data_IF_468530427382
#
_entry.id   IF_468530427382
#
_cell.length_a   1.000
_cell.length_b   1.000
_cell.length_c   1.000
_cell.angle_alpha   90.00
_cell.angle_beta   90.00
_cell.angle_gamma   90.00
#
_symmetry.space_group_name_H-M   'P 1'
#
loop_
_entity.id
_entity.type
_entity.pdbx_description
1 polymer ?
#
# COMPACT_ATOMS: atom_id res chain seq x y z
N UNK A 1 -17.26 12.71 -18.60
CA UNK A 1 -17.13 11.38 -17.49
C UNK A 1 -15.87 10.68 -17.70
N UNK A 2 -15.51 10.69 -18.85
CA UNK A 2 -13.81 10.31 -19.26
C UNK A 2 -13.00 10.94 -17.75
N UNK A 3 -12.95 11.93 -17.66
CA UNK A 3 -12.15 12.82 -16.37
C UNK A 3 -12.72 11.62 -15.15
N UNK A 4 -14.20 11.16 -15.16
CA UNK A 4 -14.09 10.11 -13.90
C UNK A 4 -13.20 8.90 -14.17
N UNK A 5 -13.38 8.23 -15.22
CA UNK A 5 -12.93 7.17 -15.90
C UNK A 5 -10.44 7.73 -15.03
N UNK A 6 -10.36 8.91 -15.75
CA UNK A 6 -9.03 9.01 -15.40
C UNK A 6 -9.13 9.01 -13.60
N UNK A 7 -9.60 9.67 -13.19
CA UNK A 7 -9.82 10.05 -12.09
C UNK A 7 -9.64 8.00 -11.33
N UNK A 8 -10.41 7.33 -11.43
CA UNK A 8 -10.67 6.31 -10.86
C UNK A 8 -9.13 4.88 -11.04
N UNK A 9 -8.85 5.45 -12.46
CA UNK A 9 -7.57 4.71 -12.91
C UNK A 9 -6.09 5.84 -12.00
N UNK A 10 -6.84 6.85 -11.56
CA UNK A 10 -5.21 7.62 -10.58
C UNK A 10 -5.37 6.90 -9.08
N UNK A 11 -6.19 5.81 -8.82
CA UNK A 11 -6.32 5.39 -7.46
C UNK A 11 -5.17 4.67 -7.16
N UNK A 12 -3.92 5.08 -5.85
CA UNK A 12 -2.46 5.27 -5.68
C UNK A 12 -2.80 3.32 -5.53
N UNK A 13 -4.21 2.77 -4.49
CA UNK A 13 -3.78 2.09 -4.20
C UNK A 13 -3.98 0.69 -4.99
N UNK A 14 -4.69 1.30 -6.16
CA UNK A 14 -4.77 0.21 -7.21
C UNK A 14 -4.12 -0.53 -7.93
N UNK A 15 -2.88 0.32 -7.58
CA UNK A 15 -1.73 0.23 -8.71
C UNK A 15 -0.85 -0.86 -7.55
N UNK A 16 -0.84 -0.73 -6.51
CA UNK A 16 -0.09 -1.52 -4.83
C UNK A 16 -0.99 -2.98 -5.64
N UNK A 17 -2.10 -2.74 -5.92
CA UNK A 17 -2.89 -4.10 -6.12
C UNK A 17 -2.76 -4.89 -7.07
N UNK A 18 -2.19 -4.18 -8.01
CA UNK A 18 -1.95 -4.43 -9.27
C UNK A 18 -0.42 -4.79 -9.47
N UNK A 19 0.43 -4.57 -8.81
CA UNK A 19 2.08 -4.91 -8.30
C UNK A 19 2.07 -6.35 -7.97
N UNK A 20 0.98 -6.25 -6.75
CA UNK A 20 0.97 -7.60 -5.63
C UNK A 20 0.48 -8.89 -6.83
N UNK A 21 -0.16 -8.51 -7.35
CA UNK A 21 -1.27 -9.64 -8.46
C UNK A 21 0.23 -9.80 -9.32
N UNK A 22 0.82 -9.04 -9.74
CA UNK A 22 1.98 -9.27 -10.51
C UNK A 22 3.20 -10.09 -10.03
N UNK A 23 3.28 -10.63 -8.65
CA UNK A 23 4.18 -11.52 -7.77
C UNK A 23 5.10 -10.30 -7.25
N UNK A 24 5.18 -9.08 -8.08
CA UNK A 24 5.94 -7.84 -7.09
C UNK A 24 5.66 -6.98 -5.63
N UNK A 25 5.65 -7.95 -5.22
CA UNK A 25 5.44 -8.11 -3.39
C UNK A 25 5.58 -6.42 -2.83
N UNK A 26 7.10 -6.73 -2.76
CA UNK A 26 8.22 -5.64 -2.57
C UNK A 26 7.81 -4.57 -2.80
N UNK A 27 7.69 -4.46 -4.09
CA UNK A 27 7.07 -2.82 -4.91
C UNK A 27 5.82 -2.58 -4.36
N UNK A 28 4.74 -3.68 -4.16
CA UNK A 28 3.56 -3.18 -3.68
C UNK A 28 3.27 -2.33 -2.77
N UNK A 29 4.33 -3.04 -1.48
CA UNK A 29 4.54 -2.56 -0.15
C UNK A 29 4.67 -1.16 -0.07
N UNK A 30 5.52 -1.52 -0.88
CA UNK A 30 6.76 0.13 -1.38
C UNK A 30 5.98 1.43 -1.44
N UNK A 31 4.97 0.81 -2.57
CA UNK A 31 3.80 2.34 -2.95
C UNK A 31 2.66 2.21 -1.68
N UNK A 32 2.72 1.38 -1.00
CA UNK A 32 1.38 1.50 -0.02
C UNK A 32 2.21 2.37 1.64
N UNK A 33 3.53 1.88 1.59
CA UNK A 33 4.37 2.88 2.40
C UNK A 33 4.22 4.20 2.02
N UNK A 34 4.54 4.50 0.81
CA UNK A 34 5.31 5.64 0.33
C UNK A 34 3.85 6.83 0.96
N UNK A 35 2.37 5.81 0.14
CA UNK A 35 1.02 6.46 0.16
C UNK A 35 0.86 6.94 1.86
N UNK A 36 1.13 5.94 2.89
CA UNK A 36 0.70 6.20 3.94
C UNK A 36 1.54 7.72 4.55
N UNK A 37 2.63 7.48 4.14
CA UNK A 37 3.67 8.73 3.96
C UNK A 37 3.83 9.91 3.86
N UNK A 38 3.46 10.13 2.54
CA UNK A 38 2.57 11.05 1.95
C UNK A 38 1.51 11.96 1.87
N UNK A 39 0.72 10.85 2.74
CA UNK A 39 -0.70 11.17 3.01
C UNK A 39 -1.37 12.14 4.34
N UNK A 40 -2.19 12.25 4.40
CA UNK A 40 -2.87 13.04 5.42
C UNK A 40 -3.32 11.95 6.61
N UNK A 41 -3.41 12.37 7.61
CA UNK A 41 -3.80 11.00 9.03
C UNK A 41 -5.13 10.64 8.07
N UNK A 42 -6.14 11.26 7.76
CA UNK A 42 -7.35 10.80 7.36
C UNK A 42 -7.17 9.68 6.67
N UNK A 43 -6.47 9.45 5.29
CA UNK A 43 -6.42 8.71 4.41
C UNK A 43 -5.24 7.62 5.17
N UNK A 44 -4.36 8.04 5.77
CA UNK A 44 -3.24 7.31 5.98
C UNK A 44 -3.58 5.42 6.74
N UNK A 45 -4.93 5.68 7.13
CA UNK A 45 -5.83 4.60 7.80
C UNK A 45 -6.23 3.56 6.62
N UNK A 46 -6.83 4.16 5.68
CA UNK A 46 -6.71 3.27 4.40
C UNK A 46 -5.93 2.54 4.31
N UNK A 47 -5.04 3.68 3.64
CA UNK A 47 -3.71 2.59 3.40
C UNK A 47 -3.40 1.77 4.17
N UNK A 48 -3.26 2.12 5.46
CA UNK A 48 -2.56 1.26 6.17
C UNK A 48 -3.62 -0.34 6.12
N UNK A 49 -5.06 -0.24 6.06
CA UNK A 49 -5.60 -1.55 6.39
C UNK A 49 -5.24 -2.30 4.83
N UNK A 50 -5.18 -1.79 3.93
CA UNK A 50 -4.89 -2.32 2.61
C UNK A 50 -3.60 -2.77 2.80
N UNK A 51 -2.78 -2.61 3.50
CA UNK A 51 -1.23 -2.91 3.39
C UNK A 51 -1.45 -4.35 4.13
N UNK A 52 -2.27 -4.09 5.40
CA UNK A 52 -2.52 -5.17 6.37
C UNK A 52 -3.05 -6.48 5.36
N UNK A 53 -4.18 -6.06 4.96
CA UNK A 53 -4.84 -6.94 4.30
C UNK A 53 -3.43 -8.16 3.31
N UNK A 54 -2.54 -6.98 2.69
CA UNK A 54 -1.57 -7.67 1.59
C UNK A 54 -0.87 -8.73 2.59
N UNK A 55 -0.71 -7.94 3.66
CA UNK A 55 0.40 -8.57 4.58
C UNK A 55 0.03 -10.00 4.77
N UNK A 56 -1.49 -10.03 5.10
CA UNK A 56 -1.64 -11.72 5.40
C UNK A 56 -1.83 -12.65 4.07
N UNK A 57 -2.48 -11.99 2.86
CA UNK A 57 -2.41 -12.61 1.80
C UNK A 57 -1.07 -13.45 1.48
N UNK A 58 0.40 -12.58 1.49
CA UNK A 58 1.55 -12.81 1.52
C UNK A 58 1.55 -13.90 2.33
N UNK A 59 1.33 -13.60 3.64
CA UNK A 59 1.84 -14.51 4.39
C UNK A 59 3.25 -13.71 5.29
N UNK A 60 3.98 -14.86 5.88
CA UNK A 60 5.46 -14.66 6.57
C UNK A 60 6.59 -14.45 5.82
N UNK A 61 6.61 -14.00 4.99
CA UNK A 61 7.98 -13.41 3.89
C UNK A 61 8.35 -12.75 4.50
N UNK A 62 9.77 -12.34 4.07
CA UNK A 62 10.72 -11.54 4.04
C UNK A 62 10.61 -9.98 3.84
N UNK A 63 9.51 -9.93 3.39
CA UNK A 63 9.36 -8.69 2.34
C UNK A 63 8.29 -7.90 3.19
N UNK A 64 7.17 -9.00 3.68
CA UNK A 64 6.03 -9.04 4.86
C UNK A 64 6.96 -8.40 6.14
N UNK A 65 7.59 -9.35 6.49
CA UNK A 65 8.61 -8.49 7.87
C UNK A 65 9.01 -6.84 7.41
N UNK A 66 9.76 -6.79 6.51
CA UNK A 66 10.73 -5.40 6.44
C UNK A 66 9.42 -4.30 5.80
N UNK A 67 8.69 -4.50 5.47
CA UNK A 67 7.59 -3.56 5.06
C UNK A 67 6.71 -3.42 6.66
N UNK A 68 6.36 -4.37 7.48
CA UNK A 68 6.27 -4.01 8.79
C UNK A 68 7.03 -3.40 10.00
N UNK A 69 8.29 -3.63 8.94
CA UNK A 69 9.10 -2.69 10.34
C UNK A 69 9.22 -1.25 9.54
N UNK A 70 9.32 -1.00 8.49
CA UNK A 70 8.80 0.19 8.16
C UNK A 70 7.56 0.89 8.67
N UNK A 71 6.14 -0.13 8.05
CA UNK A 71 5.27 0.68 9.22
C UNK A 71 5.15 1.18 10.32
N UNK A 72 5.47 0.11 11.10
CA UNK A 72 6.06 0.87 12.46
C UNK A 72 6.28 2.06 12.68
N UNK A 73 7.44 2.29 11.80
CA UNK A 73 8.76 3.10 11.57
C UNK A 73 7.51 4.57 11.71
N UNK A 74 6.95 4.61 10.14
CA UNK A 74 6.07 5.85 9.96
C UNK A 74 5.08 5.39 10.73
N UNK A 75 4.13 5.20 11.77
CA UNK A 75 3.34 5.13 13.10
C UNK A 75 3.54 5.58 13.72
N UNK A 76 4.47 5.29 14.36
CA UNK A 76 5.55 6.24 16.37
C UNK A 76 6.05 7.70 15.42
N UNK A 77 6.35 8.12 14.37
CA UNK A 77 6.16 9.27 14.41
C UNK A 77 5.34 9.97 14.25
#
# INVERSE_FOLDING_TARGET
FKLREAQENSDPSAQADALFNEGKTADAFNVLLRLIEDSPEEQREDYRVRLLDLFRIAGNTPEVKAARRRLSALLMI
#
